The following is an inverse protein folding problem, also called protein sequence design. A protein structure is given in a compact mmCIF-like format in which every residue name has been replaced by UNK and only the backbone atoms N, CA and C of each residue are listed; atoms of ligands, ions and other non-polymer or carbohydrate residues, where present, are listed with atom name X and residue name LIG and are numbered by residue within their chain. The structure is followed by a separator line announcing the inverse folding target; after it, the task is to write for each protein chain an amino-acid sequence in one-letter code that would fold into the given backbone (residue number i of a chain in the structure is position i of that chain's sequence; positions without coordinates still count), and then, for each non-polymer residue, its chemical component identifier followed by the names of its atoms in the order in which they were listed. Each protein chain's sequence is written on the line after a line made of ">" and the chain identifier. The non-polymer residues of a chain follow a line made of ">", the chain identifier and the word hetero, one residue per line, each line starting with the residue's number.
data_IF_758399163056
#
_entry.id   IF_758399163056
#
_cell.length_a   1.000
_cell.length_b   1.000
_cell.length_c   1.000
_cell.angle_alpha   90.00
_cell.angle_beta   90.00
_cell.angle_gamma   90.00
#
_symmetry.space_group_name_H-M   'P 1'
#
loop_
_entity.id
_entity.type
_entity.pdbx_description
1 polymer ?
#
# COMPACT_ATOMS: atom_id res chain seq x y z
N UNK A 1 17.34 25.38 23.88
CA UNK A 1 16.61 24.11 22.54
C UNK A 1 16.03 25.08 21.68
N UNK A 2 16.86 25.51 20.99
CA UNK A 2 16.66 26.02 19.29
C UNK A 2 15.52 25.87 18.68
N UNK A 3 15.00 26.57 18.62
CA UNK A 3 13.29 25.48 17.58
C UNK A 3 14.13 26.03 16.16
N UNK A 4 13.85 24.86 15.34
CA UNK A 4 14.46 24.33 14.41
C UNK A 4 13.38 24.34 13.39
N UNK A 5 12.28 25.60 13.39
CA UNK A 5 11.49 25.98 12.10
C UNK A 5 11.59 26.18 11.05
N UNK A 6 11.58 25.38 10.37
CA UNK A 6 11.79 25.70 8.56
C UNK A 6 10.77 26.65 8.43
N UNK A 7 12.25 28.05 7.65
CA UNK A 7 10.92 28.95 7.47
C UNK A 7 10.19 28.52 6.22
N UNK A 8 10.16 27.17 5.39
CA UNK A 8 9.27 26.71 4.22
C UNK A 8 8.22 26.21 4.84
N UNK A 9 7.19 26.57 4.30
CA UNK A 9 5.72 25.20 4.52
C UNK A 9 5.65 24.01 4.24
N UNK A 10 6.68 23.43 3.68
CA UNK A 10 7.09 22.05 3.11
C UNK A 10 8.70 22.02 3.34
N UNK A 11 8.69 21.01 4.07
CA UNK A 11 10.17 20.55 4.62
C UNK A 11 10.92 19.73 4.11
N UNK A 12 9.65 18.07 3.68
CA UNK A 12 9.47 17.13 3.65
C UNK A 12 9.12 16.85 2.21
N UNK A 13 10.17 15.69 1.54
CA UNK A 13 9.61 15.38 -0.08
C UNK A 13 9.60 13.26 -0.13
N UNK A 14 8.78 12.90 -0.41
CA UNK A 14 9.23 11.51 -0.90
C UNK A 14 8.62 11.24 -2.65
N UNK A 15 9.25 10.43 -3.02
CA UNK A 15 8.88 9.56 -4.12
C UNK A 15 9.69 8.33 -3.77
N UNK A 16 8.48 7.30 -4.42
CA UNK A 16 9.02 5.75 -4.26
C UNK A 16 8.29 5.08 -5.37
N UNK A 17 9.19 4.31 -5.91
CA UNK A 17 8.84 3.60 -7.05
C UNK A 17 8.90 2.49 -6.89
N UNK A 18 8.05 1.44 -6.67
CA UNK A 18 7.62 -0.37 -6.93
C UNK A 18 7.40 -1.17 -7.67
N UNK A 19 8.35 -2.05 -8.20
CA UNK A 19 8.19 -2.89 -9.37
C UNK A 19 8.26 -4.04 -8.98
N UNK A 20 7.20 -5.67 -9.37
CA UNK A 20 6.95 -6.65 -8.69
C UNK A 20 6.70 -7.21 -9.95
N UNK A 21 6.82 -7.19 -11.08
CA UNK A 21 5.88 -7.41 -12.50
C UNK A 21 6.30 -8.53 -13.08
N UNK A 22 8.34 -8.11 -13.15
CA UNK A 22 8.89 -9.62 -13.65
C UNK A 22 9.60 -10.44 -12.01
N UNK A 23 9.01 -11.27 -12.10
CA UNK A 23 9.87 -12.27 -11.32
C UNK A 23 10.57 -13.67 -11.72
N UNK A 24 11.10 -13.45 -13.08
CA UNK A 24 11.85 -14.66 -13.23
C UNK A 24 12.47 -13.99 -14.46
N UNK A 25 12.82 -12.65 -14.87
CA UNK A 25 13.66 -12.05 -15.81
C UNK A 25 13.08 -11.93 -17.03
N UNK A 26 13.44 -12.48 -18.14
CA UNK A 26 13.13 -12.63 -19.80
C UNK A 26 12.54 -14.17 -19.85
N UNK A 27 12.67 -15.20 -18.92
CA UNK A 27 12.92 -16.58 -19.29
C UNK A 27 11.40 -16.20 -18.46
N UNK A 28 10.77 -15.69 -17.83
CA UNK A 28 8.94 -15.25 -18.03
C UNK A 28 8.38 -15.28 -19.00
N UNK A 29 9.24 -14.79 -20.05
CA UNK A 29 8.49 -14.21 -21.07
C UNK A 29 8.43 -15.15 -22.52
N UNK A 30 9.68 -16.32 -21.95
CA UNK A 30 9.97 -17.55 -22.97
C UNK A 30 9.41 -18.25 -22.92
N UNK A 31 8.76 -19.11 -21.31
CA UNK A 31 8.68 -20.05 -21.20
C UNK A 31 7.43 -20.16 -20.60
N UNK A 32 6.44 -19.35 -20.54
CA UNK A 32 5.32 -19.06 -19.70
C UNK A 32 5.13 -19.79 -18.22
N UNK A 33 6.00 -19.80 -17.85
CA UNK A 33 6.32 -20.59 -16.35
C UNK A 33 6.23 -19.51 -15.40
N UNK A 34 5.99 -17.94 -14.96
CA UNK A 34 6.24 -17.05 -14.47
C UNK A 34 6.04 -17.48 -13.01
N UNK A 35 7.50 -17.22 -12.02
CA UNK A 35 7.32 -17.42 -10.69
C UNK A 35 6.12 -16.35 -10.07
N UNK A 36 6.23 -17.27 -8.72
CA UNK A 36 4.98 -16.67 -8.40
C UNK A 36 5.50 -16.35 -6.60
N UNK A 37 6.40 -15.33 -6.49
CA UNK A 37 7.34 -15.11 -5.37
C UNK A 37 6.80 -15.37 -3.90
N UNK A 38 5.50 -14.91 -3.82
CA UNK A 38 4.62 -14.65 -2.35
C UNK A 38 3.84 -15.35 -2.17
N UNK A 39 3.98 -16.91 -3.13
CA UNK A 39 2.86 -18.10 -2.77
C UNK A 39 4.10 -19.11 -2.62
N UNK A 40 3.35 -20.09 -1.90
CA UNK A 40 4.38 -21.18 -1.51
C UNK A 40 3.12 -22.75 -1.97
N UNK A 41 3.95 -23.51 -1.90
CA UNK A 41 2.95 -24.82 -1.95
C UNK A 41 2.96 -25.58 -0.84
N UNK A 42 3.48 -25.28 0.04
CA UNK A 42 3.42 -25.91 1.71
C UNK A 42 2.64 -24.85 2.44
N UNK A 43 3.35 -23.47 2.49
CA UNK A 43 2.72 -22.36 3.11
C UNK A 43 1.68 -21.92 2.19
N UNK A 44 0.50 -22.64 2.07
CA UNK A 44 -0.49 -22.22 1.29
C UNK A 44 -1.11 -20.65 1.74
N UNK A 45 -1.06 -20.32 2.78
CA UNK A 45 -1.38 -18.77 2.67
C UNK A 45 -0.46 -17.70 2.24
N UNK A 46 0.82 -18.29 1.37
CA UNK A 46 1.53 -17.95 1.28
C UNK A 46 2.72 -16.68 1.89
N UNK A 47 3.20 -15.37 1.80
CA UNK A 47 3.58 -14.56 2.24
C UNK A 47 2.91 -13.33 3.55
N UNK A 48 1.89 -14.47 4.28
CA UNK A 48 1.05 -12.98 5.11
C UNK A 48 1.07 -13.54 6.72
N UNK A 49 0.75 -13.08 7.68
CA UNK A 49 0.53 -12.62 9.17
C UNK A 49 -0.62 -12.76 9.27
N UNK A 50 -1.61 -13.36 10.17
CA UNK A 50 -3.09 -13.20 10.26
C UNK A 50 -3.78 -12.96 9.25
N UNK A 51 -3.51 -13.81 7.93
CA UNK A 51 -4.31 -13.14 6.94
C UNK A 51 -4.38 -11.79 6.18
N UNK A 52 -2.81 -11.23 6.75
CA UNK A 52 -2.63 -10.12 5.97
C UNK A 52 -0.89 -10.03 5.65
N UNK A 53 -1.06 -9.41 4.31
CA UNK A 53 0.42 -9.28 3.83
C UNK A 53 1.29 -9.31 4.71
N UNK A 54 2.60 -9.84 4.89
CA UNK A 54 3.35 -9.69 5.99
C UNK A 54 4.34 -8.48 5.10
N UNK A 55 4.97 -8.58 3.33
CA UNK A 55 6.12 -7.96 3.17
C UNK A 55 5.61 -7.04 2.43
N UNK A 56 4.33 -6.82 1.79
CA UNK A 56 4.50 -4.75 1.48
C UNK A 56 3.04 -4.87 1.44
N UNK A 57 2.66 -3.79 1.86
CA UNK A 57 0.52 -3.25 1.82
C UNK A 57 0.13 -3.31 0.42
N UNK A 58 0.86 -3.23 -0.67
CA UNK A 58 0.66 -3.12 -2.06
C UNK A 58 0.10 -4.69 -2.52
N UNK A 59 0.91 -5.63 -2.14
CA UNK A 59 0.27 -6.93 -2.60
C UNK A 59 -0.78 -7.26 -1.83
N UNK A 60 -1.60 -8.44 -2.59
CA UNK A 60 -3.43 -8.42 -1.80
C UNK A 60 -3.09 -10.21 -1.62
N UNK A 61 -3.73 -10.75 -0.16
CA UNK A 61 -3.53 -11.65 -0.57
C UNK A 61 -5.12 -11.94 -0.99
N UNK A 62 -5.98 -13.11 -1.04
CA UNK A 62 -7.23 -12.91 -1.71
C UNK A 62 -7.94 -12.99 -0.17
N UNK A 63 -8.72 -12.42 -0.33
CA UNK A 63 -9.89 -11.81 1.02
C UNK A 63 -10.59 -13.07 1.81
N UNK A 64 -10.90 -12.75 2.58
CA UNK A 64 -11.18 -13.82 3.91
C UNK A 64 -12.50 -14.30 3.16
N UNK A 65 -13.23 -16.09 3.36
CA UNK A 65 -13.89 -16.40 2.89
C UNK A 65 -13.48 -17.18 1.37
N UNK A 66 -12.55 -16.40 0.47
CA UNK A 66 -12.59 -17.10 -0.58
C UNK A 66 -12.21 -18.64 -0.52
N UNK A 67 -12.46 -19.22 -1.63
CA UNK A 67 -12.38 -20.70 -1.53
C UNK A 67 -11.00 -20.69 -2.03
N UNK A 68 -10.12 -19.87 -2.35
CA UNK A 68 -8.62 -19.72 -2.70
C UNK A 68 -7.85 -19.44 -1.67
N UNK A 69 -6.85 -19.58 -1.36
CA UNK A 69 -5.64 -19.09 -0.01
C UNK A 69 -4.40 -18.78 -1.14
N UNK A 70 -3.93 -17.78 -0.53
CA UNK A 70 -2.62 -17.36 -1.12
C UNK A 70 -2.77 -15.76 -1.22
N UNK A 71 -1.24 -15.53 -2.10
CA UNK A 71 -1.25 -13.34 -2.53
C UNK A 71 -2.04 -13.84 -3.84
N UNK A 72 -3.10 -12.97 -3.79
CA UNK A 72 -3.82 -13.28 -5.27
C UNK A 72 -3.65 -11.78 -6.21
N UNK A 73 -2.81 -10.80 -5.74
CA UNK A 73 -2.09 -9.84 -6.50
C UNK A 73 -0.25 -9.94 -6.12
N UNK A 74 0.35 -10.06 -6.69
CA UNK A 74 1.76 -9.75 -6.30
C UNK A 74 2.94 -9.10 -7.72
N UNK A 75 1.86 -8.88 -8.69
CA UNK A 75 2.54 -8.16 -9.54
C UNK A 75 1.96 -7.04 -9.60
N UNK A 76 2.80 -5.72 -9.35
CA UNK A 76 2.90 -4.88 -8.79
C UNK A 76 3.73 -3.82 -9.81
N UNK A 77 3.10 -2.77 -9.81
CA UNK A 77 4.26 -1.18 -10.60
C UNK A 77 3.31 -0.28 -9.93
N UNK A 78 4.02 0.61 -9.28
CA UNK A 78 3.49 1.73 -7.82
C UNK A 78 4.16 2.83 -7.87
N UNK A 79 3.38 3.99 -7.48
CA UNK A 79 4.24 5.28 -7.26
C UNK A 79 3.80 5.52 -6.20
N UNK A 80 4.56 6.26 -5.06
CA UNK A 80 4.16 6.59 -3.84
C UNK A 80 5.36 7.97 -3.70
N UNK A 81 4.07 8.45 -3.35
CA UNK A 81 4.80 10.09 -3.23
C UNK A 81 3.90 10.85 -1.76
N UNK A 82 5.02 11.27 -0.91
CA UNK A 82 4.69 12.06 -0.12
C UNK A 82 5.27 13.34 -0.02
N UNK A 83 4.32 14.50 0.79
CA UNK A 83 4.87 15.69 1.74
C UNK A 83 4.82 16.10 2.11
N UNK A 84 5.35 16.58 3.03
CA UNK A 84 5.43 16.84 5.01
C UNK A 84 5.80 18.48 5.53
N UNK A 85 5.39 19.07 6.12
CA UNK A 85 5.67 20.23 6.26
C UNK A 85 5.07 20.63 7.91
N UNK A 86 5.47 22.12 8.15
CA UNK A 86 5.16 22.85 9.42
C UNK A 86 4.66 24.00 8.99
N UNK A 87 3.54 24.57 9.86
CA UNK A 87 2.64 25.71 9.68
C UNK A 87 2.33 25.84 11.10
N UNK A 88 3.45 26.78 11.52
CA UNK A 88 2.98 27.03 13.26
C UNK A 88 3.28 25.90 14.06
N UNK A 89 2.68 25.49 14.90
CA UNK A 89 2.36 24.62 16.09
C UNK A 89 2.19 23.04 14.95
N UNK A 90 1.45 22.73 13.99
CA UNK A 90 0.86 21.90 12.75
C UNK A 90 1.82 21.29 11.98
N UNK A 91 2.18 20.39 12.48
CA UNK A 91 2.86 19.40 11.64
C UNK A 91 1.88 18.28 10.95
N UNK A 92 2.11 18.41 9.55
CA UNK A 92 1.10 17.83 8.43
C UNK A 92 1.97 17.12 7.93
N UNK A 93 1.38 15.98 7.26
CA UNK A 93 1.84 14.93 6.05
C UNK A 93 0.47 14.31 5.39
N UNK A 94 1.20 14.54 3.95
CA UNK A 94 -0.40 13.90 2.69
C UNK A 94 0.71 12.71 1.73
N UNK A 95 0.15 11.64 1.85
CA UNK A 95 0.82 10.46 0.78
C UNK A 95 -0.29 10.35 -0.32
N UNK A 96 0.28 9.97 -1.39
CA UNK A 96 -0.43 9.47 -2.29
C UNK A 96 0.40 7.94 -3.03
N UNK A 97 -0.43 7.07 -3.03
CA UNK A 97 -0.35 6.22 -3.70
C UNK A 97 -0.95 5.49 -4.73
N UNK A 98 -0.32 5.05 -6.00
CA UNK A 98 -1.06 5.06 -7.20
C UNK A 98 -0.66 3.40 -7.68
N UNK A 99 -1.18 3.06 -8.06
CA UNK A 99 -0.71 1.19 -8.71
C UNK A 99 -1.44 0.68 -9.17
N UNK A 100 -0.98 0.29 -10.27
CA UNK A 100 -1.04 -0.98 -11.43
C UNK A 100 -0.93 -2.09 -11.26
N UNK A 101 -1.88 -3.48 -10.98
CA UNK A 101 -1.77 -4.91 -10.42
C UNK A 101 -2.14 -5.80 -11.59
N UNK A 102 -1.32 -6.34 -11.58
CA UNK A 102 -1.34 -7.79 -12.94
C UNK A 102 -1.52 -9.07 -12.22
N UNK A 103 -1.76 -9.06 -11.21
CA UNK A 103 -2.38 -10.27 -10.33
C UNK A 103 -1.27 -11.33 -9.98
N UNK A 104 -1.16 -12.71 -10.61
CA UNK A 104 -0.13 -13.52 -10.56
C UNK A 104 -0.01 -14.68 -11.82
N UNK A 105 1.46 -14.63 -12.49
CA UNK A 105 1.25 -15.88 -13.76
C UNK A 105 0.58 -16.93 -13.32
N UNK A 106 0.46 -17.30 -12.37
CA UNK A 106 -0.34 -18.57 -12.12
C UNK A 106 -2.10 -18.60 -12.29
N UNK A 107 -2.70 -17.46 -11.87
CA UNK A 107 -3.75 -17.18 -12.19
C UNK A 107 -4.23 -17.09 -13.79
N UNK A 108 -3.13 -16.32 -14.53
CA UNK A 108 -3.32 -16.01 -16.09
C UNK A 108 -3.62 -16.87 -16.71
N UNK A 109 -2.71 -18.20 -16.13
CA UNK A 109 -2.89 -19.83 -17.03
C UNK A 109 -3.59 -20.50 -16.25
N UNK A 110 -4.18 -20.42 -15.29
CA UNK A 110 -5.03 -21.24 -14.87
C UNK A 110 -6.56 -20.02 -15.87
N UNK A 111 -6.85 -19.25 -16.15
CA UNK A 111 -7.26 -18.20 -16.95
C UNK A 111 -7.46 -19.07 -18.72
N UNK A 112 -5.91 -19.08 -18.81
CA UNK A 112 -5.78 -19.44 -19.95
C UNK A 112 -6.31 -20.72 -20.52
N UNK A 113 -6.32 -21.32 -19.82
CA UNK A 113 -6.12 -23.28 -20.42
C UNK A 113 -7.80 -23.34 -19.80
N UNK A 114 -8.75 -22.53 -18.87
CA UNK A 114 -10.47 -22.71 -18.76
C UNK A 114 -11.06 -21.95 -19.98
N UNK A 115 -10.14 -21.11 -21.11
CA UNK A 115 -10.84 -20.41 -21.81
C UNK A 115 -11.53 -19.06 -21.80
N UNK A 116 -11.16 -18.39 -20.20
CA UNK A 116 -12.06 -17.48 -19.50
C UNK A 116 -11.08 -16.40 -19.49
N UNK A 117 -12.22 -14.94 -19.38
CA UNK A 117 -11.34 -13.97 -19.24
C UNK A 117 -10.44 -13.36 -17.63
N UNK A 118 -9.42 -13.22 -17.56
CA UNK A 118 -8.24 -12.60 -16.97
C UNK A 118 -8.75 -11.69 -16.10
N UNK A 119 -8.90 -11.97 -15.20
CA UNK A 119 -9.04 -10.78 -14.08
C UNK A 119 -8.22 -9.76 -13.87
N UNK A 120 -7.28 -9.70 -14.67
CA UNK A 120 -5.89 -8.37 -14.51
C UNK A 120 -5.55 -7.89 -16.04
N UNK A 121 -6.71 -8.52 -16.79
CA UNK A 121 -5.91 -8.15 -18.38
C UNK A 121 -7.19 -7.10 -18.88
N UNK A 122 -7.40 -5.82 -18.79
CA UNK A 122 -6.14 -4.75 -18.17
C UNK A 122 -5.87 -4.83 -16.56
N UNK A 123 -4.93 -4.60 -16.38
CA UNK A 123 -4.32 -4.41 -15.10
C UNK A 123 -5.26 -3.13 -14.41
N UNK A 124 -5.14 -3.70 -13.07
CA UNK A 124 -6.64 -3.28 -12.25
C UNK A 124 -5.80 -2.19 -11.42
N UNK A 125 -6.17 -1.13 -11.45
CA UNK A 125 -5.58 0.14 -10.80
C UNK A 125 -6.22 0.69 -9.45
N UNK A 126 -5.44 0.97 -8.51
CA UNK A 126 -5.88 1.67 -7.14
C UNK A 126 -5.03 2.34 -6.99
N UNK A 127 -5.53 3.44 -6.32
CA UNK A 127 -5.51 5.21 -5.60
C UNK A 127 -6.09 5.16 -4.39
N UNK A 128 -4.39 5.21 -3.56
CA UNK A 128 -4.64 5.40 -1.86
C UNK A 128 -3.77 7.01 -1.42
N UNK A 129 -4.88 7.27 -1.17
CA UNK A 129 -4.69 8.88 -0.13
C UNK A 129 -4.76 8.97 1.29
N UNK A 130 -3.78 9.81 1.65
CA UNK A 130 -3.89 10.16 3.22
C UNK A 130 -3.70 11.32 3.77
N UNK A 131 -4.34 11.92 4.14
CA UNK A 131 -3.73 13.54 4.71
C UNK A 131 -3.85 13.26 6.34
N UNK A 132 -2.69 14.01 6.70
CA UNK A 132 -2.43 13.78 8.40
C UNK A 132 -1.57 15.34 8.84
N UNK A 133 -2.63 15.16 10.21
CA UNK A 133 -2.44 16.91 11.09
C UNK A 133 -2.47 16.50 12.34
N UNK A 134 -0.98 16.72 12.62
CA UNK A 134 -0.66 16.71 14.30
C UNK A 134 -0.82 18.16 14.81
N UNK A 135 -1.45 18.09 16.05
CA UNK A 135 -1.16 19.40 17.04
C UNK A 135 -0.53 19.28 18.81
N UNK A 136 0.74 19.86 19.13
CA UNK A 136 0.77 20.22 21.06
C UNK A 136 -0.66 20.58 20.97
N UNK A 137 -0.80 20.37 21.96
CA UNK A 137 -2.56 20.35 23.06
C UNK A 137 -1.61 21.71 23.76
N UNK A 138 -2.32 22.74 23.84
CA UNK A 138 -1.94 24.20 24.34
C UNK A 138 -1.54 24.03 25.45
N UNK A 139 -3.05 23.71 26.53
CA UNK A 139 -2.92 23.83 27.93
C UNK A 139 -2.05 22.62 29.11
N UNK A 140 -1.66 21.27 28.19
CA UNK A 140 -1.28 20.21 28.57
C UNK A 140 0.39 20.32 27.53
N UNK A 141 1.40 20.43 28.49
CA UNK A 141 2.30 19.83 28.31
C UNK A 141 2.88 18.49 27.57
N UNK A 142 3.23 18.27 26.70
CA UNK A 142 3.64 16.70 26.35
C UNK A 142 2.41 16.16 25.19
N UNK A 143 1.20 16.59 25.60
CA UNK A 143 0.35 15.91 24.72
C UNK A 143 0.10 16.31 23.65
N UNK A 144 -0.38 15.30 22.47
CA UNK A 144 -0.16 15.66 21.25
C UNK A 144 -1.49 14.89 20.49
N UNK A 145 -2.31 15.50 19.88
CA UNK A 145 -3.56 15.54 18.92
C UNK A 145 -3.48 15.37 17.18
N UNK A 146 -3.33 13.87 17.11
CA UNK A 146 -3.48 13.55 15.46
C UNK A 146 -4.89 13.52 14.96
N UNK A 147 -5.18 14.35 13.55
CA UNK A 147 -6.38 13.75 13.54
C UNK A 147 -5.61 13.29 11.37
N UNK A 148 -6.07 12.42 11.08
CA UNK A 148 -6.16 11.75 10.11
C UNK A 148 -7.46 11.27 8.76
N UNK A 149 -7.07 11.35 7.94
CA UNK A 149 -8.10 10.99 6.74
C UNK A 149 -8.04 10.07 5.38
N UNK A 150 -8.56 9.27 5.08
CA UNK A 150 -7.31 8.25 3.64
C UNK A 150 -8.83 8.05 3.08
N UNK A 151 -8.76 7.82 1.56
CA UNK A 151 -9.45 7.51 0.73
C UNK A 151 -8.75 6.37 0.28
N UNK A 152 -9.30 5.72 -0.29
CA UNK A 152 -9.06 4.13 -1.32
C UNK A 152 -9.80 4.44 -2.56
N UNK A 153 -9.80 4.23 -3.69
CA UNK A 153 -10.20 4.51 -4.82
C UNK A 153 -9.79 3.75 -5.90
N UNK A 154 -10.82 2.72 -6.69
CA UNK A 154 -10.31 2.09 -7.94
C UNK A 154 -10.97 0.62 -8.12
N UNK A 155 -9.77 -0.53 -8.79
CA UNK A 155 -10.79 -1.86 -9.21
C UNK A 155 -10.69 -2.46 -8.47
N UNK A 156 -9.00 -2.18 -7.76
CA UNK A 156 -8.53 -3.53 -7.20
C UNK A 156 -9.58 -3.64 -5.86
N UNK A 157 -10.09 -2.81 -5.10
CA UNK A 157 -10.27 -3.07 -3.45
C UNK A 157 -12.09 -2.25 -4.05
N UNK A 158 -12.69 -2.44 -2.75
CA UNK A 158 -13.83 -1.30 -2.71
C UNK A 158 -13.30 0.08 -2.32
N UNK A 159 -13.80 0.63 -2.91
CA UNK A 159 -14.13 2.37 -2.88
C UNK A 159 -14.38 2.79 -1.26
N UNK A 160 -13.29 2.69 -0.37
CA UNK A 160 -13.51 3.15 1.24
C UNK A 160 -12.98 4.55 1.35
N UNK A 161 -13.46 4.94 2.68
CA UNK A 161 -13.23 6.51 3.42
C UNK A 161 -12.52 6.15 5.09
N UNK A 162 -11.57 6.13 5.52
CA UNK A 162 -11.15 6.37 7.08
C UNK A 162 -10.94 7.37 7.52
N UNK A 163 -11.51 7.83 8.38
CA UNK A 163 -10.85 8.50 9.75
C UNK A 163 -10.00 8.67 10.94
N UNK A 164 -9.34 8.87 11.25
CA UNK A 164 -8.41 8.46 12.77
C UNK A 164 -8.40 9.72 13.50
N UNK A 165 -8.72 9.60 14.82
CA UNK A 165 -8.34 10.80 16.03
C UNK A 165 -7.13 10.06 16.75
N UNK A 166 -5.93 10.60 17.60
CA UNK A 166 -5.12 10.11 18.15
C UNK A 166 -4.98 11.03 19.00
N UNK A 167 -4.41 10.37 20.15
CA UNK A 167 -4.05 11.28 21.78
C UNK A 167 -2.54 10.46 22.17
N UNK A 168 -1.47 11.12 21.84
CA UNK A 168 -0.01 10.89 22.30
C UNK A 168 0.44 11.40 23.69
N UNK A 169 0.64 11.30 24.42
CA UNK A 169 1.27 11.83 25.99
C UNK A 169 2.83 11.10 25.97
N UNK A 170 3.78 11.76 26.15
CA UNK A 170 4.84 11.27 26.46
C UNK A 170 5.21 11.49 28.02
N UNK A 171 5.52 10.17 28.52
CA UNK A 171 5.94 9.85 29.92
C UNK A 171 7.17 10.08 30.17
N UNK A 172 7.68 10.45 31.21
CA UNK A 172 9.24 10.68 31.93
C UNK A 172 9.74 9.71 32.53
#
# INVERSE_FOLDING_TARGET
>A
MTDTRSRWWVDRLLYEYVFTKSQNGEEAAFNGNGSNYFNHSIYKSGWTLYGRMAASPLLTPFSQGSSRVGIANNRVVGHHVGIGGNIGSLDYRTLVTCTRNFGTFRDRRRAENRGVDYRFDPPLEQTSVLVEARVPWPSVPRLEIKGAAGIDTGELREDTIGLELSLAYQFR
#
